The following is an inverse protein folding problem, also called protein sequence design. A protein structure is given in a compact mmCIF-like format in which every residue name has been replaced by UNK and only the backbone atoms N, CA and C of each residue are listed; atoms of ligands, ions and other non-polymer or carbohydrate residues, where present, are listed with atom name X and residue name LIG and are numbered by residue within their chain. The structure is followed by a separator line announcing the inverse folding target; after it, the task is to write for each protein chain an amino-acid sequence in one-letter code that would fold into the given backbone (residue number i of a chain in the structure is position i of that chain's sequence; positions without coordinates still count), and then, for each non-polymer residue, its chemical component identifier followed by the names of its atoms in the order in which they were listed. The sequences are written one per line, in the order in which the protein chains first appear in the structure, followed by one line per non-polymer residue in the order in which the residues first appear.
data_IF_597989811110
#
_entry.id   IF_597989811110
#
_cell.length_a   1.000
_cell.length_b   1.000
_cell.length_c   1.000
_cell.angle_alpha   90.00
_cell.angle_beta   90.00
_cell.angle_gamma   90.00
#
_symmetry.space_group_name_H-M   'P 1'
#
loop_
_entity.id
_entity.type
_entity.pdbx_description
1 polymer ?
#
# COMPACT_ATOMS: atom_id res chain seq x y z
N UNK A 1 -4.22 -7.02 -18.79
CA UNK A 1 -5.31 -7.71 -17.72
C UNK A 1 -4.88 -8.91 -17.10
N UNK A 2 -5.32 -8.79 -16.22
CA UNK A 2 -4.98 -10.68 -15.26
C UNK A 2 -5.77 -10.88 -14.09
N UNK A 3 -6.69 -12.08 -13.58
CA UNK A 3 -7.19 -11.44 -12.20
C UNK A 3 -6.66 -12.86 -11.51
N UNK A 4 -6.25 -13.04 -10.36
CA UNK A 4 -5.70 -13.70 -9.80
C UNK A 4 -6.60 -13.92 -8.65
N UNK A 5 -7.88 -14.88 -8.34
CA UNK A 5 -8.35 -15.96 -7.25
C UNK A 5 -8.03 -16.46 -6.28
N UNK A 6 -8.38 -15.68 -5.30
CA UNK A 6 -8.47 -16.48 -3.68
C UNK A 6 -8.05 -15.16 -2.89
N UNK A 7 -8.49 -15.56 -1.47
CA UNK A 7 -8.23 -14.53 -0.59
C UNK A 7 -7.17 -13.91 -0.70
N UNK A 8 -6.73 -12.80 -1.11
CA UNK A 8 -5.42 -12.02 -1.06
C UNK A 8 -4.58 -12.42 0.75
N UNK A 9 -3.71 -12.20 0.49
CA UNK A 9 -2.53 -12.52 2.03
C UNK A 9 -1.72 -11.28 1.82
N UNK A 10 -1.56 -11.03 3.49
CA UNK A 10 -0.86 -9.73 3.69
C UNK A 10 0.60 -10.68 3.66
N UNK A 11 1.69 -9.47 3.97
CA UNK A 11 2.81 -9.59 4.76
C UNK A 11 2.96 -10.08 5.46
N UNK A 12 3.99 -11.44 5.66
CA UNK A 12 4.01 -11.96 6.83
C UNK A 12 3.40 -12.91 7.16
N UNK A 13 1.90 -13.06 6.76
CA UNK A 13 0.78 -14.05 6.94
C UNK A 13 1.29 -15.48 6.58
N UNK A 14 0.46 -16.08 6.98
CA UNK A 14 0.55 -17.93 7.39
C UNK A 14 0.13 -18.29 5.77
N UNK A 15 -0.70 -17.42 5.02
CA UNK A 15 -1.08 -17.66 3.66
C UNK A 15 0.00 -17.60 2.83
N UNK A 16 0.99 -16.15 2.73
CA UNK A 16 1.67 -15.53 1.89
C UNK A 16 2.67 -16.31 0.93
N UNK A 17 3.11 -17.43 1.65
CA UNK A 17 3.89 -18.01 0.70
C UNK A 17 3.10 -19.12 -0.67
N UNK A 18 2.35 -19.56 -0.06
CA UNK A 18 0.95 -20.32 -1.05
C UNK A 18 0.93 -18.91 -1.69
N UNK A 19 0.39 -17.91 -1.48
CA UNK A 19 -0.39 -17.03 -2.34
C UNK A 19 0.90 -16.58 -3.18
N UNK A 20 2.04 -16.12 -2.83
CA UNK A 20 3.05 -15.54 -3.94
C UNK A 20 3.04 -16.55 -4.90
N UNK A 21 3.23 -17.78 -4.62
CA UNK A 21 3.82 -19.12 -5.61
C UNK A 21 2.29 -19.07 -6.46
N UNK A 22 1.70 -18.88 -6.43
CA UNK A 22 0.14 -18.74 -7.05
C UNK A 22 0.38 -17.81 -7.96
N UNK A 23 0.71 -16.60 -7.69
CA UNK A 23 0.69 -15.46 -8.69
C UNK A 23 2.08 -16.00 -9.52
N UNK A 24 3.04 -16.17 -8.95
CA UNK A 24 4.21 -16.14 -9.88
C UNK A 24 3.69 -17.29 -10.62
N UNK A 25 3.30 -18.31 -10.48
CA UNK A 25 2.91 -19.04 -11.51
C UNK A 25 1.89 -18.82 -12.34
N UNK A 26 1.39 -17.29 -12.72
CA UNK A 26 0.72 -16.78 -13.43
C UNK A 26 1.10 -15.91 -14.46
N UNK A 27 2.63 -16.12 -14.70
CA UNK A 27 3.71 -15.77 -15.67
C UNK A 27 3.58 -14.15 -15.83
N UNK A 28 3.02 -13.09 -14.46
CA UNK A 28 2.69 -11.70 -14.93
C UNK A 28 4.25 -11.14 -14.98
N UNK A 29 4.23 -10.31 -16.38
CA UNK A 29 5.49 -9.48 -16.44
C UNK A 29 5.04 -8.09 -15.12
N UNK A 30 6.42 -8.04 -14.85
CA UNK A 30 6.85 -6.28 -13.95
C UNK A 30 6.33 -5.30 -15.30
N UNK A 31 5.58 -4.21 -14.74
CA UNK A 31 5.01 -3.14 -15.31
C UNK A 31 5.37 -2.12 -14.85
N UNK A 32 6.06 -0.95 -15.36
CA UNK A 32 6.60 0.44 -14.57
C UNK A 32 5.30 0.92 -13.61
N UNK A 33 4.28 1.08 -14.56
CA UNK A 33 3.03 1.48 -13.82
C UNK A 33 1.91 0.67 -13.65
N UNK A 34 2.33 0.34 -11.69
CA UNK A 34 1.39 -0.53 -11.91
C UNK A 34 -0.25 -0.64 -11.24
N UNK A 35 -1.00 -0.99 -11.33
CA UNK A 35 -2.63 -1.18 -11.11
C UNK A 35 -2.37 -2.08 -10.63
N UNK A 36 -3.44 -2.56 -9.19
CA UNK A 36 -3.60 -3.64 -8.73
C UNK A 36 -5.23 -3.10 -7.47
N UNK A 37 -6.16 -4.19 -7.98
CA UNK A 37 -7.09 -3.52 -7.66
C UNK A 37 -7.66 -5.49 -6.61
N UNK A 38 -7.36 -4.76 -4.81
CA UNK A 38 -7.58 -6.45 -3.89
C UNK A 38 -9.02 -6.13 -4.10
N UNK A 39 -9.70 -7.29 -3.94
CA UNK A 39 -11.26 -7.71 -3.84
C UNK A 39 -11.07 -8.49 -2.58
N UNK A 40 -11.58 -8.35 -1.38
CA UNK A 40 -11.76 -9.33 -0.47
C UNK A 40 -12.53 -9.89 0.39
N UNK A 41 -12.90 -11.05 0.87
CA UNK A 41 -14.20 -11.01 1.53
C UNK A 41 -14.70 -10.61 2.70
N UNK A 42 -14.15 -10.17 3.22
CA UNK A 42 -14.20 -8.96 4.32
C UNK A 42 -13.06 -8.13 4.07
N UNK A 43 -13.88 -7.13 5.31
CA UNK A 43 -12.29 -6.11 5.70
C UNK A 43 -11.24 -6.50 7.08
N UNK A 44 -11.54 -7.53 7.12
CA UNK A 44 -10.51 -8.64 8.53
C UNK A 44 -10.47 -9.79 8.69
N UNK A 45 -9.09 -10.42 8.46
CA UNK A 45 -9.19 -12.05 8.40
C UNK A 45 -8.19 -12.06 10.03
N UNK A 46 -8.69 -12.78 11.06
CA UNK A 46 -8.52 -13.33 12.37
C UNK A 46 -8.25 -12.05 13.15
N UNK A 47 -9.26 -10.66 12.85
CA UNK A 47 -8.91 -9.48 13.60
C UNK A 47 -8.24 -8.84 13.27
N UNK A 48 -7.40 -8.79 12.02
CA UNK A 48 -6.66 -7.76 11.14
C UNK A 48 -7.40 -7.03 10.07
N UNK A 49 -7.19 -5.99 9.68
CA UNK A 49 -7.94 -5.30 8.48
C UNK A 49 -6.66 -5.86 7.28
N UNK A 50 -6.92 -5.63 6.45
CA UNK A 50 -6.18 -5.37 4.74
C UNK A 50 -5.36 -4.25 4.36
N UNK A 51 -4.62 -4.16 5.15
CA UNK A 51 -3.78 -2.87 4.75
C UNK A 51 -2.88 -2.84 3.62
N UNK A 52 -2.90 -1.89 2.42
CA UNK A 52 -2.66 -1.89 1.23
C UNK A 52 -1.21 -1.58 1.16
N UNK A 53 -0.54 -1.40 2.07
CA UNK A 53 1.27 -1.62 2.21
C UNK A 53 1.41 -3.20 2.26
N UNK A 54 0.94 -3.92 3.34
CA UNK A 54 0.82 -5.40 3.35
C UNK A 54 0.25 -5.76 2.71
N UNK A 55 -0.73 -5.66 1.60
CA UNK A 55 -0.88 -6.68 0.34
C UNK A 55 -0.42 -6.20 -0.97
N UNK A 56 0.17 -5.17 -1.15
CA UNK A 56 0.68 -4.74 -2.20
C UNK A 56 2.33 -5.30 -2.24
N UNK A 57 3.06 -5.86 -0.88
CA UNK A 57 4.56 -6.02 -1.06
C UNK A 57 4.62 -7.40 -1.91
N UNK A 58 3.78 -8.49 -1.26
CA UNK A 58 3.79 -9.89 -2.09
C UNK A 58 3.22 -10.08 -3.12
N UNK A 59 2.46 -9.17 -3.75
CA UNK A 59 2.51 -8.80 -5.20
C UNK A 59 3.68 -8.45 -6.02
N UNK A 60 4.81 -7.61 -5.56
CA UNK A 60 5.61 -6.71 -6.15
C UNK A 60 7.01 -8.05 -6.31
N UNK A 61 6.84 -8.88 -5.11
CA UNK A 61 7.73 -9.66 -5.25
C UNK A 61 7.37 -11.21 -5.61
N UNK A 62 6.39 -11.24 -6.28
CA UNK A 62 6.07 -12.41 -6.87
C UNK A 62 6.05 -12.18 -8.52
N UNK A 63 5.64 -11.22 -9.05
CA UNK A 63 5.62 -10.57 -10.10
C UNK A 63 7.28 -10.37 -10.71
N UNK A 64 8.52 -10.51 -9.95
CA UNK A 64 9.68 -9.98 -9.91
C UNK A 64 9.97 -8.96 -10.33
N UNK A 65 8.75 -7.68 -10.01
CA UNK A 65 9.02 -6.18 -10.23
C UNK A 65 10.42 -5.55 -9.26
N UNK A 66 11.35 -5.41 -10.41
CA UNK A 66 12.34 -4.57 -9.77
C UNK A 66 12.29 -2.92 -8.85
N UNK A 67 13.10 -2.63 -8.20
CA UNK A 67 12.73 -1.33 -7.59
C UNK A 67 13.32 -0.34 -8.46
N UNK A 68 14.15 -0.13 -9.05
CA UNK A 68 14.31 0.70 -10.31
C UNK A 68 13.41 0.60 -11.33
N UNK A 69 12.62 -0.82 -12.11
CA UNK A 69 11.93 -0.11 -12.99
C UNK A 69 10.39 0.41 -12.75
N UNK A 70 10.09 0.67 -11.35
CA UNK A 70 8.42 1.45 -10.17
C UNK A 70 8.52 2.71 -10.79
N UNK A 71 7.64 3.26 -11.76
CA UNK A 71 7.38 4.62 -12.10
C UNK A 71 5.95 4.87 -11.50
N UNK A 72 5.06 3.81 -11.71
CA UNK A 72 4.04 4.10 -10.28
C UNK A 72 3.29 2.84 -9.73
N UNK A 73 2.53 2.96 -8.75
CA UNK A 73 2.03 2.01 -8.19
C UNK A 73 0.63 2.65 -7.98
N UNK A 74 -0.58 2.52 -8.05
CA UNK A 74 -2.03 2.47 -7.82
C UNK A 74 -2.50 1.32 -7.21
N UNK A 75 -2.80 1.08 -5.94
CA UNK A 75 -3.64 -0.14 -5.05
C UNK A 75 -4.59 0.81 -4.47
N UNK A 76 -5.80 -0.39 -4.86
CA UNK A 76 -7.32 -0.28 -4.43
C UNK A 76 -7.37 -1.53 -3.50
N UNK A 77 -8.19 -1.44 -2.28
CA UNK A 77 -8.66 -2.46 -1.53
C UNK A 77 -10.71 -2.57 -1.64
N UNK A 78 -10.97 -3.15 -1.65
CA UNK A 78 -13.02 -3.06 -1.87
C UNK A 78 -13.52 -4.58 -1.21
N UNK A 79 -14.57 -4.69 -1.12
CA UNK A 79 -15.70 -6.07 -0.85
C UNK A 79 -15.73 -6.31 -2.07
N UNK A 80 -15.56 -7.71 -2.12
CA UNK A 80 -16.81 -8.42 -2.97
C UNK A 80 -16.89 -9.73 -2.80
N UNK A 81 -17.63 -10.75 -4.06
CA UNK A 81 -18.02 -11.96 -3.95
C UNK A 81 -16.93 -12.47 -4.31
N UNK A 82 -15.80 -12.25 -4.93
CA UNK A 82 -14.91 -12.97 -5.38
C UNK A 82 -13.50 -12.46 -5.34
N UNK A 83 -12.86 -12.99 -4.22
CA UNK A 83 -11.93 -12.37 -3.17
C UNK A 83 -10.75 -12.55 -4.72
N UNK A 84 -9.65 -11.48 -4.71
CA UNK A 84 -8.66 -11.86 -5.68
C UNK A 84 -7.45 -10.82 -5.58
N UNK A 85 -6.85 -10.68 -6.78
CA UNK A 85 -6.34 -8.81 -6.85
C UNK A 85 -6.06 -8.95 -8.55
N UNK A 86 -6.83 -7.82 -9.07
CA UNK A 86 -6.88 -7.63 -10.39
C UNK A 86 -5.64 -6.95 -10.73
N UNK A 87 -4.89 -7.28 -11.63
CA UNK A 87 -3.69 -6.66 -11.84
C UNK A 87 -3.34 -6.30 -13.26
N UNK A 88 -3.08 -4.95 -13.64
CA UNK A 88 -3.35 -4.26 -15.16
C UNK A 88 -2.15 -3.60 -14.79
N UNK A 89 -1.41 -2.85 -16.14
CA UNK A 89 -0.89 -1.82 -16.59
C UNK A 89 -1.34 -0.33 -16.35
N UNK A 90 -0.83 0.12 -15.79
CA UNK A 90 -1.68 1.65 -15.99
C UNK A 90 -1.26 2.48 -14.44
N UNK A 91 -1.30 3.63 -14.92
CA UNK A 91 -0.68 4.90 -14.12
C UNK A 91 -2.08 5.46 -13.13
N UNK A 92 -1.65 5.96 -12.03
CA UNK A 92 -3.19 6.73 -10.95
C UNK A 92 -3.37 7.38 -11.62
N UNK A 93 -4.72 7.85 -11.67
CA UNK A 93 -5.09 8.95 -12.04
C UNK A 93 -5.14 10.27 -11.28
N UNK A 94 -5.51 11.19 -11.51
CA UNK A 94 -5.44 12.12 -10.66
C UNK A 94 -5.82 12.13 -9.55
N UNK A 95 -5.24 12.42 -8.50
CA UNK A 95 -5.96 12.68 -6.88
C UNK A 95 -7.15 12.86 -6.78
N UNK A 96 -8.22 12.02 -5.93
CA UNK A 96 -9.07 12.34 -5.99
C UNK A 96 -9.16 13.77 -4.98
N UNK A 97 -10.54 14.92 -5.15
CA UNK A 97 -10.72 16.11 -4.31
C UNK A 97 -10.69 15.07 -3.23
N UNK A 98 -10.15 16.17 -1.98
CA UNK A 98 -10.42 15.84 -0.57
C UNK A 98 -9.40 14.35 -0.37
N UNK A 99 -8.23 13.74 -1.38
CA UNK A 99 -7.72 12.96 -0.53
C UNK A 99 -6.82 13.40 -0.21
N UNK A 100 -5.93 12.78 0.95
CA UNK A 100 -4.93 13.07 1.50
C UNK A 100 -3.42 13.22 0.02
N UNK A 101 -2.74 14.13 0.43
CA UNK A 101 -1.46 14.47 -0.18
C UNK A 101 -0.34 14.43 0.83
N UNK A 102 0.85 13.49 0.19
CA UNK A 102 2.09 13.49 1.11
C UNK A 102 2.83 13.32 0.44
N UNK A 103 4.02 14.39 0.42
CA UNK A 103 5.27 14.40 -0.83
C UNK A 103 6.69 14.43 0.34
N UNK A 104 7.10 13.05 0.12
CA UNK A 104 8.29 12.91 0.57
C UNK A 104 9.72 13.53 -0.05
N UNK A 105 10.22 14.90 0.76
CA UNK A 105 11.23 15.41 -0.26
C UNK A 105 12.00 14.57 -0.18
N UNK A 106 13.14 14.12 1.56
CA UNK A 106 14.02 13.48 1.13
C UNK A 106 13.43 11.87 2.11
N UNK A 107 13.39 10.79 1.26
CA UNK A 107 12.33 9.98 1.34
C UNK A 107 13.92 9.61 2.20
N UNK A 108 13.65 8.24 3.27
CA UNK A 108 14.80 7.70 3.30
C UNK A 108 15.51 6.99 2.41
N UNK A 109 16.88 6.92 2.80
CA UNK A 109 17.31 5.60 1.35
C UNK A 109 17.47 4.24 1.64
N UNK A 110 17.50 3.99 2.85
CA UNK A 110 17.14 2.38 3.83
C UNK A 110 15.89 2.25 4.26
N UNK A 111 15.64 1.49 4.82
CA UNK A 111 15.13 0.72 6.11
C UNK A 111 15.60 1.92 7.35
N UNK A 112 14.56 2.91 7.60
CA UNK A 112 14.71 3.64 9.16
C UNK A 112 13.65 3.22 9.71
N UNK A 113 13.70 2.09 10.69
CA UNK A 113 12.77 1.77 11.41
C UNK A 113 12.40 3.03 12.72
N UNK A 114 13.22 4.18 12.49
CA UNK A 114 12.53 5.25 13.31
C UNK A 114 11.30 5.61 13.10
N UNK A 115 10.76 4.97 14.03
CA UNK A 115 8.83 5.57 14.44
C UNK A 115 9.19 6.64 15.16
N UNK A 116 9.83 7.90 14.52
CA UNK A 116 9.53 8.92 15.51
C UNK A 116 8.65 10.00 15.15
N UNK A 117 7.46 10.62 15.35
CA UNK A 117 6.56 11.35 14.57
C UNK A 117 7.04 12.13 14.04
N UNK A 118 6.43 12.21 12.50
CA UNK A 118 6.08 13.62 11.81
C UNK A 118 6.32 14.84 12.75
N UNK A 119 7.30 15.45 13.24
CA UNK A 119 7.16 16.86 14.09
C UNK A 119 5.81 17.69 13.36
N UNK A 120 6.04 17.85 11.65
CA UNK A 120 4.82 18.61 11.25
C UNK A 120 3.24 18.08 11.25
N UNK A 121 3.28 16.90 11.90
CA UNK A 121 1.82 16.05 12.26
C UNK A 121 1.92 16.05 13.24
N UNK A 122 2.12 16.49 14.36
CA UNK A 122 1.98 16.56 15.76
C UNK A 122 0.92 17.12 16.59
N UNK A 123 0.41 18.57 15.77
CA UNK A 123 -0.90 19.23 16.16
C UNK A 123 -1.44 18.73 14.79
N UNK A 124 -1.46 18.04 14.01
CA UNK A 124 -2.80 17.78 13.09
C UNK A 124 -3.62 17.46 13.40
N UNK A 125 -4.89 17.23 12.88
CA UNK A 125 -6.36 17.31 12.95
C UNK A 125 -6.41 16.16 12.01
N UNK A 126 -7.27 15.08 12.95
CA UNK A 126 -8.01 13.93 12.27
C UNK A 126 -8.13 14.43 10.50
N UNK A 127 -7.58 13.35 9.13
CA UNK A 127 -8.16 13.72 8.04
C UNK A 127 -9.22 12.70 8.03
N UNK A 128 -10.60 13.43 7.61
CA UNK A 128 -12.02 13.29 7.34
C UNK A 128 -12.27 12.40 8.88
N UNK A 129 -13.49 11.66 8.63
CA UNK A 129 -14.03 10.43 9.60
C UNK A 129 -13.46 9.10 10.01
N UNK A 130 -13.43 8.39 11.69
CA UNK A 130 -12.57 8.33 12.28
C UNK A 130 -12.55 6.71 11.41
N UNK A 131 -14.18 6.07 10.79
CA UNK A 131 -14.65 5.24 10.68
C UNK A 131 -14.61 5.26 8.87
N UNK A 132 -14.00 6.29 8.16
CA UNK A 132 -14.51 6.41 6.85
C UNK A 132 -13.31 6.14 6.04
N UNK A 133 -13.27 5.40 5.07
CA UNK A 133 -12.09 5.29 4.08
C UNK A 133 -11.90 6.50 3.29
N UNK A 134 -10.11 6.72 3.42
CA UNK A 134 -9.87 7.67 2.37
C UNK A 134 -8.69 7.63 1.21
N UNK A 135 -8.54 7.99 0.13
CA UNK A 135 -7.50 7.88 -0.70
C UNK A 135 -6.30 8.41 -0.40
N UNK A 136 -5.04 8.27 -0.49
CA UNK A 136 -4.01 8.29 0.04
C UNK A 136 -2.72 8.73 -1.49
N UNK A 137 -2.32 9.79 -1.69
CA UNK A 137 -1.34 10.03 -2.47
C UNK A 137 0.10 10.09 -1.99
N UNK A 138 1.02 9.59 -2.39
CA UNK A 138 2.32 9.49 -1.96
C UNK A 138 3.71 9.79 -3.01
N UNK A 139 3.76 10.76 -3.22
CA UNK A 139 4.81 11.31 -3.82
C UNK A 139 5.89 11.20 -3.45
N UNK A 140 6.62 10.79 -3.84
CA UNK A 140 8.42 10.14 -3.55
C UNK A 140 9.45 11.28 -4.70
N UNK A 141 10.18 12.03 -3.82
CA UNK A 141 10.87 13.01 -4.88
C UNK A 141 12.16 11.68 -5.21
N UNK A 142 12.83 12.75 -6.04
CA UNK A 142 13.86 12.00 -6.74
C UNK A 142 15.16 11.41 -6.62
N UNK A 143 14.77 12.05 -4.98
CA UNK A 143 16.52 11.26 -4.43
C UNK A 143 16.19 9.72 -3.93
N UNK A 144 14.64 9.32 -3.61
CA UNK A 144 14.71 7.83 -3.43
C UNK A 144 15.17 6.44 -4.11
N UNK A 145 15.34 5.75 -3.01
CA UNK A 145 15.65 4.50 -4.00
C UNK A 145 14.55 3.99 -4.91
N UNK A 146 13.32 4.69 -4.77
CA UNK A 146 11.98 4.38 -5.60
C UNK A 146 11.20 3.56 -4.74
N UNK A 147 10.00 2.75 -5.69
CA UNK A 147 8.86 2.57 -4.85
C UNK A 147 8.96 1.25 -4.06
N UNK A 148 9.40 1.23 -2.69
CA UNK A 148 9.62 0.13 -1.68
C UNK A 148 8.51 0.29 -1.02
N UNK A 149 8.33 -1.38 -0.78
CA UNK A 149 6.84 -1.66 -0.10
C UNK A 149 8.11 -2.34 1.41
N UNK A 150 7.17 -2.92 2.07
CA UNK A 150 7.63 -3.91 3.80
C UNK A 150 8.56 -2.58 4.50
N UNK A 151 8.87 -3.40 5.31
CA UNK A 151 9.68 -2.64 6.58
C UNK A 151 11.07 -1.97 6.37
N UNK A 152 11.40 -2.34 5.14
CA UNK A 152 12.40 -1.77 4.18
C UNK A 152 12.70 -0.45 3.20
N UNK A 153 11.76 0.09 2.83
CA UNK A 153 11.23 1.01 2.23
C UNK A 153 10.68 2.34 2.80
N UNK A 154 10.45 2.84 2.03
CA UNK A 154 9.88 4.64 2.73
C UNK A 154 8.49 4.71 2.89
N UNK A 155 8.09 3.62 1.86
CA UNK A 155 6.19 3.69 1.85
C UNK A 155 5.63 3.24 3.23
N UNK A 156 5.73 2.15 3.58
CA UNK A 156 5.15 1.87 4.54
C UNK A 156 5.59 2.59 6.39
N UNK A 157 6.94 3.05 6.58
CA UNK A 157 7.03 4.20 7.37
C UNK A 157 6.62 5.21 6.91
N UNK A 158 6.35 5.69 5.94
CA UNK A 158 5.52 7.18 5.94
C UNK A 158 4.23 6.98 6.53
N UNK A 159 3.25 5.93 5.89
CA UNK A 159 1.94 5.77 6.16
C UNK A 159 1.92 5.54 7.76
N UNK A 160 2.89 4.48 8.30
CA UNK A 160 2.46 4.43 9.92
C UNK A 160 3.05 5.51 10.16
N UNK A 161 3.95 6.36 9.80
CA UNK A 161 4.07 8.15 10.76
C UNK A 161 2.47 9.01 10.32
N UNK A 162 1.37 8.78 9.59
CA UNK A 162 0.43 9.26 8.89
C UNK A 162 -0.60 8.99 10.07
N UNK A 163 -0.23 8.07 11.45
CA UNK A 163 -1.30 8.14 12.35
C UNK A 163 -2.51 9.25 12.92
N UNK A 164 -1.46 10.51 13.18
CA UNK A 164 -1.99 11.58 13.72
C UNK A 164 -3.22 12.05 12.44
N UNK A 165 -3.17 11.59 11.56
CA UNK A 165 -3.96 12.21 10.40
C UNK A 165 -4.90 10.78 10.05
N UNK A 166 -4.77 9.48 9.86
CA UNK A 166 -5.31 8.34 9.60
C UNK A 166 -5.80 8.17 10.87
N UNK A 167 -5.63 8.54 12.13
CA UNK A 167 -5.89 8.28 13.57
C UNK A 167 -5.12 7.07 14.14
N UNK A 168 -5.78 6.69 15.08
CA UNK A 168 -4.83 5.24 16.05
C UNK A 168 -4.11 5.69 16.81
N UNK A 169 -2.81 5.16 17.35
CA UNK A 169 -1.30 5.29 17.83
C UNK A 169 -0.73 5.03 17.10
N UNK A 170 0.98 5.38 17.67
CA UNK A 170 1.98 5.29 16.99
C UNK A 170 2.27 4.03 16.86
N UNK A 171 1.81 3.09 17.24
CA UNK A 171 2.23 1.51 17.10
C UNK A 171 0.82 0.87 16.76
N UNK A 172 0.12 1.31 16.34
CA UNK A 172 -1.20 0.68 15.85
C UNK A 172 -2.03 1.86 14.55
N UNK A 173 -1.47 2.57 13.52
CA UNK A 173 -2.13 3.46 12.97
C UNK A 173 -3.22 3.06 12.47
N UNK A 174 -4.20 3.78 11.99
CA UNK A 174 -5.39 3.38 11.31
C UNK A 174 -5.03 2.80 9.85
N UNK A 175 -4.46 2.38 9.44
CA UNK A 175 -3.77 2.68 8.00
C UNK A 175 -4.76 1.52 6.78
N UNK A 176 -5.62 1.01 7.60
CA UNK A 176 -7.08 0.24 6.77
C UNK A 176 -7.77 1.07 6.22
N UNK A 177 -7.72 2.51 6.86
CA UNK A 177 -8.28 3.17 6.48
C UNK A 177 -8.17 3.91 4.93
N UNK A 178 -6.72 3.75 4.62
CA UNK A 178 -6.47 3.87 3.26
C UNK A 178 -6.65 2.65 2.30
N UNK A 179 -8.01 3.10 1.39
CA UNK A 179 -8.09 2.08 0.22
C UNK A 179 -8.25 2.31 -1.39
N UNK A 180 -7.37 3.62 -1.34
CA UNK A 180 -6.27 4.03 -2.44
C UNK A 180 -5.69 4.97 -2.28
N UNK A 181 -4.36 3.82 -2.82
CA UNK A 181 -3.23 4.33 -2.29
C UNK A 181 -2.40 4.12 -3.79
N UNK A 182 -2.16 5.73 -3.72
CA UNK A 182 -1.11 6.59 -5.05
C UNK A 182 0.11 6.67 -5.11
N UNK A 183 1.38 6.20 -6.23
CA UNK A 183 2.14 6.40 -5.64
C UNK A 183 3.20 6.82 -6.58
#
# INVERSE_FOLDING_TARGET
MMFVEGEPQTLLSAGEKRWRAILANRGIQPWPDLRLRFVVGAWKRRGHFFDLDNLVSPVLDAIGSKLSERESIWATVELGDKPGVEITNGSPPPSPIGGLRVVLKNPPLRSIRTSKPLLELVEANLFGEPSQPCGCEIRIGMNASGIAFGFEGPIKPTIDALWPLLGGTFKSPADHRVRDLRL
#
